data_IF_616806223653
#
_entry.id   IF_616806223653
#
_cell.length_a   1.000
_cell.length_b   1.000
_cell.length_c   1.000
_cell.angle_alpha   90.00
_cell.angle_beta   90.00
_cell.angle_gamma   90.00
#
_symmetry.space_group_name_H-M   'P 1'
#
loop_
_entity.id
_entity.type
_entity.pdbx_description
1 polymer ?
#
# COMPACT_ATOMS: atom_id res chain seq x y z
N UNK A 1 10.98 10.70 29.62
CA UNK A 1 9.57 10.78 28.86
C UNK A 1 10.03 10.14 27.51
N UNK A 2 10.44 8.83 27.80
CA UNK A 2 10.59 8.41 26.31
C UNK A 2 9.82 8.10 25.41
N UNK A 3 10.12 8.36 24.00
CA UNK A 3 9.04 7.69 22.94
C UNK A 3 9.45 6.85 22.06
N UNK A 4 8.84 6.13 21.01
CA UNK A 4 8.96 5.26 19.98
C UNK A 4 8.46 5.91 18.67
N UNK A 5 8.96 5.77 17.72
CA UNK A 5 7.84 6.09 16.44
C UNK A 5 7.53 4.96 15.62
N UNK A 6 6.19 4.46 15.61
CA UNK A 6 5.85 3.37 14.50
C UNK A 6 5.23 4.17 13.85
N UNK A 7 4.26 2.90 12.49
CA UNK A 7 3.24 3.42 11.38
C UNK A 7 2.09 3.27 12.34
N UNK A 8 1.52 4.49 11.82
CA UNK A 8 -0.05 4.55 12.38
C UNK A 8 -1.04 2.96 12.27
N UNK A 9 -1.74 3.35 13.16
CA UNK A 9 -3.03 2.56 13.31
C UNK A 9 -4.16 2.66 12.77
N UNK A 10 -5.35 1.94 12.01
CA UNK A 10 -6.47 2.60 11.89
C UNK A 10 -7.15 3.25 12.74
N UNK A 11 -6.88 2.64 13.97
CA UNK A 11 -8.14 3.15 15.34
C UNK A 11 -7.35 4.16 15.67
N UNK A 12 -6.02 4.99 15.74
CA UNK A 12 -5.20 6.60 15.91
C UNK A 12 -6.18 7.36 14.86
N UNK A 13 -6.73 7.12 14.16
CA UNK A 13 -7.16 8.84 13.23
C UNK A 13 -7.72 9.74 14.42
N UNK A 14 -8.88 9.32 15.16
CA UNK A 14 -8.88 10.59 15.83
C UNK A 14 -8.30 11.02 16.45
N UNK A 15 -7.40 10.46 17.51
CA UNK A 15 -5.83 10.63 18.22
C UNK A 15 -5.62 11.46 17.43
N UNK A 16 -4.87 11.75 16.12
CA UNK A 16 -4.61 12.29 15.12
C UNK A 16 -5.03 13.54 15.00
N UNK A 17 -5.92 13.43 14.82
CA UNK A 17 -6.84 15.03 14.56
C UNK A 17 -6.95 15.94 15.79
N UNK A 18 -7.02 15.12 17.17
CA UNK A 18 -6.67 15.69 18.16
C UNK A 18 -5.55 16.39 18.42
N UNK A 19 -4.48 15.62 18.06
CA UNK A 19 -3.37 16.66 18.16
C UNK A 19 -3.10 17.73 17.13
N UNK A 20 -3.32 17.32 15.99
CA UNK A 20 -3.22 18.26 14.92
C UNK A 20 -4.63 20.15 15.41
N UNK A 21 -5.48 19.55 15.92
CA UNK A 21 -6.26 20.24 16.78
C UNK A 21 -5.49 21.26 17.81
N UNK A 22 -5.02 20.68 18.63
CA UNK A 22 -4.49 20.85 19.74
C UNK A 22 -2.67 21.96 19.12
N UNK A 23 -2.33 21.68 18.84
CA UNK A 23 -1.38 22.46 18.23
C UNK A 23 -1.29 23.54 17.11
N UNK A 24 -2.30 23.46 16.19
CA UNK A 24 -3.53 24.66 15.77
C UNK A 24 -3.69 25.69 16.92
N UNK A 25 -3.98 25.02 18.30
CA UNK A 25 -4.06 26.56 19.09
C UNK A 25 -2.82 27.85 19.63
N UNK A 26 -1.45 27.10 19.07
CA UNK A 26 -0.43 27.78 19.23
C UNK A 26 -0.18 28.96 18.46
N UNK A 27 -1.31 29.03 17.07
CA UNK A 27 -1.62 29.83 16.37
C UNK A 27 -2.15 31.19 16.47
N UNK A 28 -3.20 30.94 18.07
CA UNK A 28 -3.91 31.46 18.24
C UNK A 28 -3.40 33.47 18.53
N UNK A 29 -4.01 34.35 17.40
CA UNK A 29 -3.44 35.55 17.48
C UNK A 29 -2.44 35.55 16.37
N UNK A 30 -2.52 35.01 15.69
CA UNK A 30 -1.56 35.00 14.33
C UNK A 30 -2.56 35.59 13.09
N UNK A 31 -2.35 35.81 12.16
CA UNK A 31 -2.91 36.22 10.53
C UNK A 31 -3.32 34.74 9.80
N UNK A 32 -2.82 33.97 10.46
CA UNK A 32 -3.56 31.98 9.68
C UNK A 32 -4.86 31.65 10.72
N UNK A 33 -4.61 32.37 11.96
CA UNK A 33 -5.53 31.12 13.29
C UNK A 33 -6.82 31.12 12.27
N UNK A 34 -7.49 32.09 11.63
CA UNK A 34 -8.60 31.46 11.23
C UNK A 34 -9.35 30.55 10.29
N UNK A 35 -8.14 30.52 9.54
CA UNK A 35 -7.66 29.63 8.68
C UNK A 35 -7.81 27.44 9.10
N UNK A 36 -6.58 28.34 10.10
CA UNK A 36 -6.22 26.80 10.57
C UNK A 36 -7.76 26.45 11.37
N UNK A 37 -8.32 26.93 12.18
CA UNK A 37 -9.72 27.09 13.32
C UNK A 37 -10.94 26.98 12.78
N UNK A 38 -10.89 26.84 11.02
CA UNK A 38 -11.82 26.39 10.37
C UNK A 38 -11.37 25.43 9.49
N UNK A 39 -10.66 24.80 9.21
CA UNK A 39 -9.71 23.71 8.61
C UNK A 39 -8.83 22.71 10.04
N UNK A 40 -10.23 21.56 9.89
CA UNK A 40 -9.68 20.42 10.56
C UNK A 40 -9.32 19.47 9.62
N UNK A 41 -8.18 18.32 9.81
CA UNK A 41 -7.75 17.44 9.33
C UNK A 41 -9.48 16.21 9.24
N UNK A 42 -9.74 15.64 7.68
CA UNK A 42 -10.93 14.76 8.61
C UNK A 42 -10.21 13.21 9.16
N UNK A 43 -10.95 12.83 10.14
CA UNK A 43 -10.76 11.67 10.78
C UNK A 43 -10.53 10.59 9.18
N UNK A 44 -11.31 10.22 8.38
CA UNK A 44 -11.28 9.82 7.24
C UNK A 44 -10.57 9.55 6.35
N UNK A 45 -9.94 11.11 5.83
CA UNK A 45 -8.80 11.85 5.19
C UNK A 45 -7.29 11.07 5.95
N UNK A 46 -7.16 11.19 7.32
CA UNK A 46 -5.91 10.55 7.78
C UNK A 46 -6.08 8.98 7.96
N UNK A 47 -7.40 8.43 8.00
CA UNK A 47 -7.53 6.95 7.87
C UNK A 47 -6.96 6.52 6.42
N UNK A 48 -7.41 7.12 5.47
CA UNK A 48 -6.79 6.92 3.89
C UNK A 48 -5.37 6.87 4.24
N UNK A 49 -4.69 7.92 4.74
CA UNK A 49 -3.36 8.05 4.39
C UNK A 49 -2.56 6.93 5.76
N UNK A 50 -3.13 6.70 6.68
CA UNK A 50 -2.66 5.35 7.53
C UNK A 50 -2.59 3.83 7.04
N UNK A 51 -3.90 3.89 5.92
CA UNK A 51 -4.30 2.75 5.18
C UNK A 51 -3.01 2.63 4.01
N UNK A 52 -2.98 3.94 3.29
CA UNK A 52 -1.89 3.73 2.67
C UNK A 52 -0.25 3.93 2.93
N UNK A 53 -0.24 3.66 4.42
CA UNK A 53 1.03 3.43 5.09
C UNK A 53 1.66 4.68 5.27
N UNK A 54 1.68 6.06 5.13
CA UNK A 54 2.04 7.07 4.42
C UNK A 54 1.74 7.95 5.94
N UNK A 55 1.65 7.31 6.97
CA UNK A 55 1.70 8.08 8.58
C UNK A 55 2.42 7.54 9.84
N UNK A 56 2.84 8.50 10.16
CA UNK A 56 3.94 7.47 11.20
C UNK A 56 3.45 8.47 12.40
N UNK A 57 3.52 7.67 13.68
CA UNK A 57 3.22 8.24 14.85
C UNK A 57 4.38 8.34 15.82
N UNK A 58 4.70 9.34 17.24
CA UNK A 58 5.26 9.28 17.76
C UNK A 58 4.35 8.69 19.46
N UNK A 59 5.06 7.50 19.91
CA UNK A 59 3.63 7.42 20.89
C UNK A 59 5.02 7.27 22.15
N UNK A 60 3.92 7.78 23.15
CA UNK A 60 5.05 7.88 24.74
C UNK A 60 5.10 6.20 25.03
N UNK A 61 6.45 5.85 25.37
CA UNK A 61 6.59 4.63 25.99
C UNK A 61 5.73 4.11 27.24
N UNK A 62 5.61 5.03 27.79
CA UNK A 62 4.97 4.97 29.64
C UNK A 62 3.36 4.57 29.25
N UNK A 63 2.35 5.08 28.13
CA UNK A 63 1.03 5.17 28.00
C UNK A 63 0.55 4.57 26.76
N UNK A 64 1.49 3.72 25.18
CA UNK A 64 1.07 4.12 24.00
C UNK A 64 0.73 5.18 23.15
N UNK A 65 0.22 6.02 23.84
CA UNK A 65 -0.30 6.99 23.60
C UNK A 65 0.26 8.28 22.24
N UNK A 66 -0.14 8.43 20.72
CA UNK A 66 -0.10 9.13 20.35
C UNK A 66 0.34 10.36 20.69
N UNK A 67 1.64 10.95 20.65
CA UNK A 67 1.96 12.14 21.08
C UNK A 67 2.73 13.36 20.02
N UNK A 68 2.64 12.48 18.59
CA UNK A 68 3.03 13.69 17.36
C UNK A 68 2.87 12.52 16.71
N UNK A 69 2.53 12.95 14.88
CA UNK A 69 2.92 11.99 13.96
C UNK A 69 2.86 13.28 12.79
N UNK A 70 3.67 12.23 11.77
CA UNK A 70 3.81 13.17 10.31
C UNK A 70 3.05 12.24 8.92
N UNK A 71 2.69 13.01 8.56
CA UNK A 71 1.73 12.62 7.32
C UNK A 71 2.35 13.03 6.20
N UNK A 72 2.53 12.12 4.84
CA UNK A 72 2.82 12.37 3.77
C UNK A 72 1.90 11.87 2.70
N UNK A 73 2.25 12.85 1.71
CA UNK A 73 1.30 12.75 0.16
C UNK A 73 1.92 12.70 -1.01
N UNK A 74 1.47 11.67 -1.58
CA UNK A 74 2.05 12.17 -3.48
C UNK A 74 1.39 12.79 -4.19
N UNK A 75 0.58 14.00 -3.77
CA UNK A 75 -0.11 14.55 -4.65
C UNK A 75 1.11 15.51 -5.31
N UNK A 76 3.03 16.02 -5.06
CA UNK A 76 3.67 16.19 -5.43
C UNK A 76 3.96 15.56 -7.23
N UNK A 77 3.66 14.69 -7.18
CA UNK A 77 3.65 13.37 -8.39
C UNK A 77 4.70 12.84 -7.90
N UNK A 78 6.07 13.27 -8.49
CA UNK A 78 7.33 12.76 -8.97
C UNK A 78 7.91 12.65 -6.97
N UNK A 79 7.49 13.94 -6.65
CA UNK A 79 8.14 14.15 -5.19
C UNK A 79 7.11 13.72 -4.07
N UNK A 80 7.34 13.66 -3.03
CA UNK A 80 6.54 13.39 -1.75
C UNK A 80 6.31 14.60 -0.86
N UNK A 81 5.76 14.80 -1.09
CA UNK A 81 4.98 16.08 0.23
C UNK A 81 4.71 15.58 1.87
N UNK A 82 4.99 16.57 2.75
CA UNK A 82 5.02 16.09 3.86
C UNK A 82 3.33 17.43 4.08
N UNK A 83 2.29 16.89 4.01
CA UNK A 83 0.73 16.97 4.33
C UNK A 83 0.83 17.57 5.66
N UNK A 84 1.16 16.67 6.90
CA UNK A 84 0.89 17.29 8.13
C UNK A 84 2.08 16.94 9.03
N UNK A 85 2.51 17.69 9.72
CA UNK A 85 3.57 17.41 10.73
C UNK A 85 3.31 18.17 12.09
N UNK A 86 2.61 17.32 13.63
CA UNK A 86 2.12 17.88 14.91
C UNK A 86 2.42 17.03 15.73
N UNK A 87 2.73 17.77 16.82
CA UNK A 87 3.23 17.28 18.40
C UNK A 87 2.41 17.95 19.47
N UNK A 88 2.43 17.31 20.19
CA UNK A 88 1.10 17.63 21.42
C UNK A 88 1.98 19.06 21.94
N UNK A 89 1.46 19.81 22.51
CA UNK A 89 1.88 21.35 23.41
C UNK A 89 2.64 20.60 24.34
N UNK A 90 1.96 19.69 25.09
CA UNK A 90 2.91 19.53 26.08
C UNK A 90 3.83 19.06 26.38
N UNK A 91 4.00 17.89 24.97
CA UNK A 91 5.62 17.24 24.32
C UNK A 91 6.44 18.03 23.56
N UNK A 92 6.26 19.01 23.28
CA UNK A 92 6.72 20.73 22.50
C UNK A 92 7.94 20.60 22.92
N UNK A 93 8.94 20.94 22.26
CA UNK A 93 10.26 21.52 22.17
C UNK A 93 11.18 20.05 23.03
N UNK A 94 10.53 18.65 22.95
CA UNK A 94 11.75 17.52 22.91
C UNK A 94 12.14 16.87 21.71
N UNK A 95 12.33 17.31 20.79
CA UNK A 95 12.73 17.11 19.68
C UNK A 95 12.06 15.74 18.67
N UNK A 96 10.83 15.93 19.15
CA UNK A 96 9.94 14.87 18.26
C UNK A 96 9.50 15.45 16.75
N UNK A 97 8.94 16.29 16.67
CA UNK A 97 8.78 16.65 15.49
C UNK A 97 10.11 16.79 14.67
N UNK A 98 11.47 16.92 14.94
CA UNK A 98 12.54 16.81 14.69
C UNK A 98 12.97 15.25 13.92
N UNK A 99 12.41 14.49 15.18
CA UNK A 99 13.10 12.48 14.81
C UNK A 99 11.51 12.08 13.83
N UNK A 100 10.00 13.04 13.91
CA UNK A 100 9.29 12.45 12.87
C UNK A 100 9.17 12.80 11.35
N UNK A 101 10.29 14.26 11.24
CA UNK A 101 10.24 14.95 10.20
C UNK A 101 11.85 13.99 9.40
N UNK A 102 13.01 13.76 10.13
CA UNK A 102 13.88 12.89 9.94
C UNK A 102 13.83 11.30 9.38
N UNK A 103 12.89 10.77 10.19
CA UNK A 103 11.62 9.87 9.88
C UNK A 103 11.50 9.31 8.25
N UNK A 104 10.29 10.48 8.26
CA UNK A 104 10.02 10.70 7.62
C UNK A 104 10.67 10.93 5.67
N UNK A 105 11.89 11.93 6.34
CA UNK A 105 13.03 11.80 5.47
C UNK A 105 13.60 10.36 4.94
N UNK A 106 13.82 9.86 5.71
CA UNK A 106 14.79 8.69 5.68
C UNK A 106 14.05 7.69 4.87
N UNK A 107 12.55 7.29 5.76
CA UNK A 107 11.90 6.76 4.59
C UNK A 107 11.90 6.72 3.49
N UNK A 108 11.11 8.20 2.92
CA UNK A 108 10.98 8.93 1.91
C UNK A 108 12.66 8.57 0.60
N UNK A 109 13.42 8.51 1.26
CA UNK A 109 14.67 8.27 0.58
C UNK A 109 15.14 6.86 0.39
N UNK A 110 14.26 6.20 1.57
CA UNK A 110 14.78 4.41 0.91
C UNK A 110 13.35 3.68 0.06
N UNK A 111 12.23 4.61 0.04
CA UNK A 111 11.47 4.34 -1.00
C UNK A 111 11.61 5.32 -2.11
N UNK A 112 13.03 5.37 -2.37
CA UNK A 112 13.21 5.74 -4.20
C UNK A 112 13.16 7.50 -4.12
N UNK A 113 11.87 7.93 -3.55
CA UNK A 113 12.25 9.90 -3.46
C UNK A 113 13.37 10.68 -3.51
N UNK A 114 13.53 11.69 -4.74
CA UNK A 114 14.73 12.41 -4.93
C UNK A 114 14.62 14.03 -3.99
N UNK A 115 13.54 13.96 -4.12
CA UNK A 115 12.79 14.97 -3.17
C UNK A 115 12.01 15.28 -1.85
N UNK A 116 11.68 15.82 -0.91
CA UNK A 116 10.61 16.15 -0.38
C UNK A 116 10.35 17.49 -0.02
N UNK A 117 9.23 17.51 -0.33
CA UNK A 117 8.45 19.00 -0.15
C UNK A 117 7.27 19.26 0.61
N UNK A 118 7.23 20.74 1.43
CA UNK A 118 6.26 20.73 2.52
C UNK A 118 5.75 22.38 2.52
N UNK A 119 4.61 22.61 2.84
CA UNK A 119 4.12 23.96 2.71
C UNK A 119 4.07 24.44 4.37
N UNK A 120 4.77 25.45 4.81
CA UNK A 120 4.58 26.29 6.01
C UNK A 120 4.41 27.73 6.22
N UNK A 121 4.56 28.00 6.96
CA UNK A 121 4.47 29.57 7.54
C UNK A 121 5.98 30.43 7.52
N UNK A 122 6.06 30.92 6.77
CA UNK A 122 7.57 32.19 6.71
C UNK A 122 7.49 33.11 7.66
N UNK A 123 6.51 33.28 8.58
CA UNK A 123 6.80 34.78 9.72
C UNK A 123 6.53 34.04 10.69
N UNK A 124 6.66 32.76 10.96
CA UNK A 124 6.23 31.91 12.28
C UNK A 124 7.74 31.88 12.69
N UNK A 125 8.67 32.25 13.56
CA UNK A 125 9.59 31.91 14.10
C UNK A 125 9.97 30.24 14.30
N UNK A 126 9.19 29.33 14.55
CA UNK A 126 9.29 28.00 15.17
C UNK A 126 8.73 26.75 13.60
N UNK A 127 8.41 27.83 12.54
CA UNK A 127 7.62 26.64 11.41
C UNK A 127 9.22 26.93 10.33
N UNK A 128 9.13 28.12 9.47
CA UNK A 128 10.12 28.00 8.26
C UNK A 128 11.98 27.66 9.09
N UNK A 129 12.09 28.51 9.75
CA UNK A 129 13.56 28.37 10.60
C UNK A 129 13.64 26.67 10.91
N UNK A 130 12.73 26.44 11.37
CA UNK A 130 12.52 24.81 11.42
C UNK A 130 13.22 23.77 10.81
N UNK A 131 12.43 23.63 9.67
CA UNK A 131 12.58 23.50 8.59
C UNK A 131 14.11 23.53 8.06
N UNK A 132 14.38 24.75 7.94
CA UNK A 132 15.74 25.23 7.33
C UNK A 132 16.77 24.32 7.99
N UNK A 133 16.91 24.41 9.41
CA UNK A 133 17.83 23.46 10.34
C UNK A 133 18.04 22.18 9.55
N UNK A 134 16.80 21.61 9.15
CA UNK A 134 16.67 19.84 8.70
C UNK A 134 17.07 19.95 7.14
N UNK A 135 17.86 20.93 6.58
CA UNK A 135 18.37 20.72 5.24
C UNK A 135 16.94 21.48 4.06
N UNK A 136 16.34 21.56 4.77
CA UNK A 136 14.91 22.28 3.62
C UNK A 136 15.39 23.75 3.03
N UNK A 137 15.18 24.11 2.16
CA UNK A 137 15.14 25.45 1.31
C UNK A 137 14.08 25.71 0.68
N UNK A 138 13.77 26.78 1.02
CA UNK A 138 12.47 27.63 0.18
C UNK A 138 12.50 27.62 -1.34
N UNK A 139 11.98 27.49 -2.06
CA UNK A 139 11.46 27.09 -3.51
C UNK A 139 10.60 27.88 -4.11
N UNK A 140 10.48 28.22 -5.32
CA UNK A 140 9.16 29.14 -5.98
C UNK A 140 8.40 27.86 -6.00
N UNK A 141 7.21 28.85 -5.58
CA UNK A 141 6.02 28.36 -4.89
C UNK A 141 5.38 28.48 -6.69
N UNK A 142 5.45 28.85 -7.47
CA UNK A 142 4.74 28.50 -9.13
C UNK A 142 5.57 27.14 -9.59
N UNK A 143 6.31 26.68 -8.87
CA UNK A 143 6.64 25.10 -9.48
C UNK A 143 5.38 24.28 -9.60
N UNK A 144 5.48 23.54 -10.61
CA UNK A 144 4.24 22.71 -10.76
C UNK A 144 4.10 21.60 -9.75
N UNK A 145 4.79 21.31 -9.00
CA UNK A 145 5.04 20.49 -7.93
C UNK A 145 4.00 20.85 -6.56
N UNK A 146 4.11 22.16 -5.97
CA UNK A 146 3.06 23.04 -5.48
C UNK A 146 1.95 23.66 -6.28
N UNK A 147 1.21 23.03 -7.52
CA UNK A 147 0.03 23.30 -7.84
C UNK A 147 -0.98 22.76 -7.38
N UNK A 148 -1.07 21.72 -6.56
CA UNK A 148 -2.27 20.91 -5.98
C UNK A 148 -2.55 21.73 -4.23
N UNK A 149 -1.60 22.09 -3.50
CA UNK A 149 -1.06 22.36 -2.53
C UNK A 149 -1.92 24.41 -2.52
N UNK A 150 -1.13 24.78 -3.43
CA UNK A 150 -1.38 26.29 -3.83
C UNK A 150 -3.25 26.10 -4.21
N UNK A 151 -3.56 25.18 -5.07
CA UNK A 151 -4.99 25.38 -5.39
C UNK A 151 -5.65 25.22 -4.39
N UNK A 152 -5.72 24.40 -3.61
CA UNK A 152 -6.30 24.03 -1.77
C UNK A 152 -6.10 25.06 -1.39
N UNK A 153 -4.78 26.02 -0.93
CA UNK A 153 -4.82 26.68 -0.47
C UNK A 153 -5.58 28.19 -0.74
N UNK A 154 -5.50 28.31 -1.57
CA UNK A 154 -6.67 29.65 -2.99
C UNK A 154 -8.47 28.85 -2.64
N UNK A 155 -8.73 27.75 -2.62
CA UNK A 155 -10.04 27.48 -2.44
C UNK A 155 -10.28 27.37 -0.99
N UNK A 156 -9.46 27.18 -0.03
CA UNK A 156 -9.61 27.59 1.49
C UNK A 156 -9.61 29.14 1.72
N UNK A 157 -9.00 30.21 1.08
CA UNK A 157 -8.51 31.50 1.03
C UNK A 157 -7.46 32.24 1.84
N UNK A 158 -6.94 30.87 1.78
CA UNK A 158 -5.25 31.19 2.77
C UNK A 158 -4.39 32.25 2.33
N UNK A 159 -4.17 33.18 2.81
CA UNK A 159 -3.28 34.02 2.52
C UNK A 159 -2.36 33.68 1.66
N UNK A 160 -2.20 34.16 0.42
CA UNK A 160 -0.56 33.40 0.21
C UNK A 160 0.82 34.07 0.36
N UNK A 161 0.84 35.10 0.77
CA UNK A 161 1.80 35.94 1.40
C UNK A 161 2.43 35.29 2.49
N UNK A 162 1.35 34.60 3.49
CA UNK A 162 1.77 33.98 4.80
C UNK A 162 2.27 32.38 4.36
N UNK A 163 2.13 31.78 3.40
CA UNK A 163 2.67 30.14 2.95
C UNK A 163 3.84 30.63 2.21
N UNK A 164 5.01 29.50 2.85
CA UNK A 164 6.10 29.48 1.99
C UNK A 164 6.36 27.83 1.59
N UNK A 165 6.57 27.74 0.75
CA UNK A 165 7.23 26.10 0.02
C UNK A 165 8.40 25.89 0.25
N UNK A 166 8.74 24.88 0.69
CA UNK A 166 9.98 24.50 0.78
C UNK A 166 10.36 22.73 0.64
N UNK A 167 11.34 22.47 -0.21
CA UNK A 167 11.81 20.85 -0.40
C UNK A 167 13.38 21.24 0.47
N UNK A 168 13.83 19.49 0.34
CA UNK A 168 14.93 19.17 0.65
C UNK A 168 15.32 18.05 -0.11
N UNK A 169 16.50 18.09 -1.02
CA UNK A 169 16.80 17.37 -1.93
C UNK A 169 17.37 15.48 -1.23
N UNK A 170 16.76 14.80 -1.16
CA UNK A 170 17.28 13.50 -0.57
C UNK A 170 18.03 12.40 -1.90
N UNK A 171 19.51 12.14 -1.42
CA UNK A 171 20.45 11.48 -2.32
C UNK A 171 19.82 10.39 -2.56
N UNK A 172 20.22 9.32 -3.49
CA UNK A 172 20.00 7.88 -2.93
C UNK A 172 20.31 7.53 -2.32
N UNK A 173 19.38 6.19 -1.82
CA UNK A 173 19.75 5.54 -0.90
C UNK A 173 21.62 4.79 -1.44
N UNK A 174 22.39 4.59 -0.16
CA UNK A 174 24.05 3.68 -0.63
C UNK A 174 23.84 2.11 -0.95
N UNK A 175 24.73 1.67 -1.19
CA UNK A 175 24.51 0.64 -1.38
C UNK A 175 23.88 -0.44 0.07
N UNK A 176 24.69 -0.48 0.59
CA UNK A 176 24.34 -1.14 2.04
C UNK A 176 22.71 -0.33 2.93
N UNK A 177 22.66 0.53 2.43
CA UNK A 177 21.52 1.12 3.36
C UNK A 177 20.44 0.09 2.87
N UNK A 178 19.25 0.47 3.38
CA UNK A 178 17.85 -0.19 3.28
C UNK A 178 17.23 0.51 2.05
N UNK A 179 16.13 -0.48 1.19
CA UNK A 179 15.69 0.49 0.21
C UNK A 179 14.02 0.30 0.62
N UNK A 180 13.05 0.37 0.15
CA UNK A 180 11.10 0.25 0.55
C UNK A 180 10.68 0.00 -0.96
N UNK A 181 9.90 -0.78 -0.77
CA UNK A 181 9.25 -1.72 -1.89
C UNK A 181 7.85 -1.91 -1.51
N UNK A 182 7.17 -1.39 -2.14
CA UNK A 182 5.43 -2.14 -1.98
C UNK A 182 4.98 -3.24 -2.84
N UNK A 183 4.41 -3.80 -2.11
CA UNK A 183 3.87 -5.35 -2.79
C UNK A 183 2.43 -5.31 -2.32
N UNK A 184 1.91 -4.79 -3.49
CA UNK A 184 0.16 -4.35 -3.56
C UNK A 184 -0.61 -5.65 -3.29
N UNK A 185 -1.96 -5.41 -3.17
CA UNK A 185 -2.80 -6.49 -3.59
C UNK A 185 -3.21 -6.95 -4.61
N UNK A 186 -4.45 -7.62 -4.54
CA UNK A 186 -5.08 -7.88 -5.71
C UNK A 186 -6.57 -8.31 -5.13
N UNK A 187 -7.12 -8.00 -6.26
CA UNK A 187 -8.50 -9.13 -6.76
C UNK A 187 -9.00 -9.62 -7.63
N UNK A 188 -9.62 -10.88 -7.59
CA UNK A 188 -10.45 -11.53 -8.50
C UNK A 188 -11.70 -10.99 -8.99
N UNK A 189 -11.75 -9.79 -10.16
CA UNK A 189 -13.00 -9.24 -10.57
C UNK A 189 -14.25 -10.47 -10.76
N UNK A 190 -13.55 -11.46 -11.23
CA UNK A 190 -14.48 -13.00 -11.40
C UNK A 190 -13.17 -13.98 -11.47
N UNK A 191 -13.81 -15.11 -11.53
CA UNK A 191 -13.00 -16.02 -11.16
C UNK A 191 -13.81 -17.29 -11.59
N UNK A 192 -13.48 -18.05 -12.99
CA UNK A 192 -14.30 -19.36 -13.16
C UNK A 192 -13.04 -20.28 -13.54
N UNK A 193 -13.81 -21.85 -13.63
CA UNK A 193 -12.79 -22.90 -13.65
C UNK A 193 -14.13 -23.44 -15.15
N UNK A 194 -12.81 -23.60 -15.99
CA UNK A 194 -13.36 -23.46 -17.54
C UNK A 194 -13.05 -25.33 -17.75
N UNK A 195 -11.84 -25.72 -17.15
CA UNK A 195 -11.97 -27.37 -17.17
C UNK A 195 -11.02 -27.60 -16.13
N UNK A 196 -10.26 -28.88 -16.76
CA UNK A 196 -9.69 -29.42 -16.08
C UNK A 196 -8.03 -30.33 -16.78
N UNK A 197 -6.79 -29.77 -16.47
CA UNK A 197 -5.98 -30.29 -17.21
C UNK A 197 -5.63 -31.42 -17.10
N UNK A 198 -4.91 -32.40 -18.29
CA UNK A 198 -4.37 -33.68 -18.03
C UNK A 198 -3.48 -33.69 -16.39
N UNK A 199 -2.46 -32.88 -16.28
CA UNK A 199 -1.75 -32.34 -15.09
C UNK A 199 -2.18 -32.28 -13.55
N UNK A 200 -3.80 -32.44 -13.83
CA UNK A 200 -4.51 -32.27 -12.87
C UNK A 200 -4.49 -30.98 -12.51
N UNK A 201 -4.26 -29.62 -12.76
CA UNK A 201 -5.13 -28.40 -12.59
C UNK A 201 -6.13 -28.03 -13.20
N UNK A 202 -6.31 -26.90 -12.66
CA UNK A 202 -8.00 -26.58 -13.18
C UNK A 202 -7.17 -24.87 -14.48
N UNK A 203 -7.73 -24.81 -15.84
CA UNK A 203 -8.28 -24.35 -16.17
C UNK A 203 -9.07 -23.26 -15.83
N UNK A 204 -8.21 -22.28 -15.65
CA UNK A 204 -9.03 -20.58 -14.89
C UNK A 204 -9.10 -19.64 -16.16
N UNK A 205 -9.99 -18.59 -15.62
CA UNK A 205 -10.19 -17.72 -16.18
C UNK A 205 -10.66 -16.29 -15.22
N UNK A 206 -9.95 -15.65 -15.57
CA UNK A 206 -10.57 -14.41 -13.90
C UNK A 206 -9.20 -12.88 -14.37
N UNK A 207 -10.26 -11.79 -14.28
CA UNK A 207 -9.42 -10.53 -14.04
C UNK A 207 -9.18 -10.20 -12.71
N UNK A 208 -7.67 -9.82 -12.92
CA UNK A 208 -7.27 -8.96 -11.59
C UNK A 208 -7.02 -7.99 -11.52
N UNK A 209 -7.59 -7.22 -10.48
CA UNK A 209 -7.46 -6.07 -10.23
C UNK A 209 -6.37 -5.64 -9.35
N UNK A 210 -5.35 -5.39 -9.79
CA UNK A 210 -4.05 -4.63 -8.56
C UNK A 210 -4.27 -3.23 -7.83
N UNK A 211 -4.05 -3.05 -6.49
CA UNK A 211 -4.76 -1.96 -5.49
C UNK A 211 -3.92 -1.16 -5.00
N UNK A 212 -3.94 0.17 -5.08
CA UNK A 212 -3.05 0.60 -4.36
C UNK A 212 -2.86 0.60 -2.79
N UNK A 213 -2.90 -0.61 -1.86
CA UNK A 213 -3.00 -0.69 -1.40
C UNK A 213 -2.16 -2.47 -1.30
N UNK A 214 -1.34 -2.43 0.07
CA UNK A 214 -0.81 -3.77 0.20
C UNK A 214 0.21 -3.74 1.52
N UNK A 215 1.39 -4.66 1.19
CA UNK A 215 2.71 -5.00 1.86
C UNK A 215 3.69 -3.98 1.85
N UNK A 216 4.61 -4.08 2.94
CA UNK A 216 5.95 -3.27 2.45
C UNK A 216 6.84 -4.13 2.44
N UNK A 217 8.08 -3.82 1.59
CA UNK A 217 9.04 -5.09 1.62
C UNK A 217 10.40 -4.12 1.78
N UNK A 218 11.09 -4.01 2.67
CA UNK A 218 12.57 -3.64 2.95
C UNK A 218 14.02 -4.92 2.43
N UNK A 219 14.54 -4.31 1.45
CA UNK A 219 15.53 -4.65 1.17
C UNK A 219 17.10 -3.88 1.24
N UNK A 220 18.48 -4.88 1.89
CA UNK A 220 19.46 -4.21 2.02
C UNK A 220 20.43 -5.09 2.07
N UNK A 221 20.85 -4.89 0.63
CA UNK A 221 21.94 -5.77 -0.45
C UNK A 221 23.32 -6.38 0.50
N UNK A 222 23.50 -7.13 0.70
CA UNK A 222 25.16 -7.85 0.78
C UNK A 222 25.76 -8.29 -0.26
N UNK A 223 27.25 -8.89 0.13
CA UNK A 223 27.88 -8.98 -0.84
C UNK A 223 28.74 -10.32 -0.04
N UNK A 224 28.18 -11.24 0.83
CA UNK A 224 28.90 -12.93 1.61
C UNK A 224 28.07 -13.71 0.94
N UNK A 225 26.73 -13.51 0.20
CA UNK A 225 26.14 -14.37 -0.41
C UNK A 225 24.76 -14.78 0.07
N UNK A 226 24.79 -14.07 1.58
CA UNK A 226 23.65 -14.51 2.59
C UNK A 226 22.52 -13.89 2.02
N UNK A 227 21.10 -14.62 2.22
CA UNK A 227 19.94 -14.31 1.90
C UNK A 227 19.08 -14.44 3.37
N UNK A 228 18.79 -13.26 4.27
CA UNK A 228 18.21 -13.82 5.50
C UNK A 228 16.98 -12.54 5.74
N UNK A 229 16.04 -13.58 6.29
CA UNK A 229 15.23 -12.31 6.97
C UNK A 229 15.28 -11.64 8.40
N UNK A 230 15.55 -10.99 8.98
CA UNK A 230 15.95 -11.39 10.31
C UNK A 230 14.80 -11.10 11.40
N UNK A 231 13.33 -10.47 11.32
CA UNK A 231 12.54 -10.50 10.81
C UNK A 231 11.57 -11.00 11.33
N UNK A 232 11.03 -11.75 12.27
CA UNK A 232 9.93 -12.83 12.24
C UNK A 232 8.61 -11.92 11.40
N UNK A 233 8.20 -13.37 10.50
CA UNK A 233 6.83 -12.99 9.82
C UNK A 233 5.78 -14.27 10.74
N UNK A 234 5.00 -13.67 11.48
CA UNK A 234 4.13 -15.15 12.55
C UNK A 234 2.99 -16.31 11.57
N UNK A 235 3.74 -17.26 11.80
CA UNK A 235 3.42 -18.76 11.76
C UNK A 235 4.06 -18.92 9.75
N UNK A 236 4.95 -18.21 9.65
CA UNK A 236 6.24 -17.97 8.56
C UNK A 236 7.32 -18.65 8.46
N UNK A 237 7.68 -19.57 8.45
CA UNK A 237 9.15 -20.15 9.03
C UNK A 237 10.16 -19.19 7.38
N UNK A 238 11.87 -18.64 8.06
CA UNK A 238 12.35 -17.88 7.06
C UNK A 238 12.52 -19.04 5.67
N UNK A 239 12.79 -20.17 5.51
CA UNK A 239 12.88 -21.02 4.82
C UNK A 239 11.68 -21.24 3.73
N UNK A 240 11.02 -21.32 4.17
CA UNK A 240 9.41 -21.47 3.75
C UNK A 240 8.89 -19.96 3.10
N UNK A 241 9.10 -18.81 3.72
CA UNK A 241 8.80 -17.68 3.02
C UNK A 241 9.11 -17.38 1.59
N UNK A 242 8.18 -17.15 0.95
CA UNK A 242 8.28 -17.22 -0.54
C UNK A 242 8.97 -15.97 -1.25
N UNK A 243 9.03 -14.64 0.05
CA UNK A 243 10.33 -13.53 -0.23
C UNK A 243 11.90 -14.03 -0.10
N UNK A 244 12.09 -15.16 1.04
CA UNK A 244 13.33 -15.48 1.07
C UNK A 244 13.52 -16.88 -0.60
N UNK A 245 12.75 -17.35 -0.88
CA UNK A 245 12.74 -18.07 -2.06
C UNK A 245 12.42 -17.49 -3.50
N UNK A 246 12.39 -16.14 -3.14
CA UNK A 246 12.35 -15.29 -4.36
C UNK A 246 13.66 -15.15 -4.39
N UNK A 247 14.46 -14.42 -3.55
CA UNK A 247 15.70 -13.96 -3.64
C UNK A 247 16.49 -15.18 -4.25
N UNK A 248 16.53 -16.09 -3.16
CA UNK A 248 17.12 -17.32 -4.08
C UNK A 248 17.05 -17.91 -5.28
N UNK A 249 15.83 -17.94 -5.87
CA UNK A 249 15.52 -18.58 -6.98
C UNK A 249 16.35 -17.06 -8.01
N UNK A 250 16.58 -16.19 -8.24
CA UNK A 250 17.07 -14.97 -8.44
C UNK A 250 18.78 -14.65 -8.71
N UNK A 251 19.01 -15.15 -7.22
CA UNK A 251 20.70 -14.93 -6.41
C UNK A 251 21.46 -16.09 -7.91
N UNK A 252 21.43 -17.20 -8.70
CA UNK A 252 21.64 -17.67 -9.32
C UNK A 252 22.09 -17.03 -10.98
N UNK A 253 20.99 -15.88 -11.22
CA UNK A 253 21.59 -14.70 -12.57
C UNK A 253 22.18 -13.48 -11.79
N UNK A 254 22.71 -13.58 -10.27
CA UNK A 254 23.14 -11.92 -9.84
C UNK A 254 24.60 -12.38 -9.67
N UNK A 255 25.51 -10.94 -9.19
CA UNK A 255 26.97 -11.01 -9.02
C UNK A 255 27.54 -12.36 -8.50
N UNK A 256 28.49 -12.47 -8.22
CA UNK A 256 29.51 -13.27 -6.88
C UNK A 256 29.21 -12.84 -6.05
N UNK A 257 28.97 -13.90 -4.56
CA UNK A 257 28.22 -13.07 -3.12
C UNK A 257 27.78 -12.33 -3.48
N UNK A 258 26.07 -11.80 -4.04
CA UNK A 258 25.38 -11.23 -3.76
C UNK A 258 24.22 -12.08 -2.71
N UNK A 259 23.81 -10.68 -1.62
CA UNK A 259 23.19 -11.40 -0.64
C UNK A 259 22.01 -10.52 -0.30
N UNK A 260 21.13 -10.44 0.64
CA UNK A 260 20.20 -9.57 1.00
C UNK A 260 19.80 -9.92 2.38
N UNK A 261 19.48 -8.75 3.58
CA UNK A 261 18.65 -8.98 4.55
C UNK A 261 16.90 -8.13 4.19
N UNK A 262 16.18 -9.26 4.25
CA UNK A 262 14.51 -8.91 3.66
C UNK A 262 14.11 -8.44 5.14
N UNK A 263 12.92 -7.24 4.87
CA UNK A 263 11.96 -7.19 6.11
C UNK A 263 10.62 -7.05 5.35
N UNK A 264 9.28 -7.42 6.11
CA UNK A 264 8.49 -7.52 5.59
C UNK A 264 7.20 -7.24 6.90
N UNK A 265 7.26 -6.05 6.21
CA UNK A 265 5.79 -5.20 7.15
C UNK A 265 4.55 -5.61 6.12
N UNK A 266 3.52 -7.07 6.88
CA UNK A 266 2.07 -7.13 6.52
C UNK A 266 1.20 -6.40 7.21
N UNK A 267 0.39 -5.94 6.04
CA UNK A 267 -0.81 -5.52 5.72
C UNK A 267 -2.14 -6.36 5.20
N UNK A 268 -1.54 -7.21 4.17
CA UNK A 268 -2.34 -7.65 3.63
C UNK A 268 -2.52 -9.22 4.43
N UNK A 269 -3.72 -9.40 5.03
CA UNK A 269 -4.27 -10.95 5.41
C UNK A 269 -3.53 -12.13 4.92
N UNK A 270 -2.91 -12.95 5.47
CA UNK A 270 -2.60 -14.40 5.33
C UNK A 270 -3.64 -15.06 4.63
N UNK A 271 -3.76 -15.70 3.75
CA UNK A 271 -4.60 -16.45 3.24
C UNK A 271 -5.77 -15.91 2.14
N UNK A 272 -6.08 -15.05 2.30
CA UNK A 272 -7.19 -13.78 2.34
C UNK A 272 -7.69 -14.17 1.09
N UNK A 273 -6.80 -14.20 -0.43
CA UNK A 273 -7.38 -14.30 -1.67
C UNK A 273 -7.04 -13.06 -2.34
N UNK A 274 -6.08 -12.59 -1.03
CA UNK A 274 -5.40 -10.94 -1.76
C UNK A 274 -4.43 -10.96 -2.87
N UNK A 275 -3.39 -12.27 -2.65
CA UNK A 275 -2.10 -12.46 -3.48
C UNK A 275 -1.12 -12.34 -2.53
N UNK A 276 -1.21 -11.70 -1.11
CA UNK A 276 -0.31 -11.01 -0.51
C UNK A 276 1.12 -11.74 -0.73
N UNK A 277 1.52 -13.07 -0.33
CA UNK A 277 2.37 -13.82 -0.51
C UNK A 277 3.22 -13.81 -1.80
N UNK A 278 2.26 -14.15 -2.76
CA UNK A 278 2.86 -13.72 -4.44
C UNK A 278 3.43 -12.13 -4.89
N UNK A 279 2.72 -11.24 -4.11
CA UNK A 279 3.30 -9.91 -4.55
C UNK A 279 4.38 -9.75 -3.68
N UNK A 280 4.42 -10.32 -2.37
CA UNK A 280 5.99 -10.01 -1.40
C UNK A 280 7.07 -10.66 -2.45
N UNK A 281 6.78 -11.98 -3.06
CA UNK A 281 7.59 -12.35 -3.63
C UNK A 281 7.64 -11.71 -5.21
N UNK A 282 7.21 -11.30 -6.02
CA UNK A 282 7.16 -10.44 -7.04
C UNK A 282 7.83 -9.04 -6.94
N UNK A 283 7.82 -8.79 -6.02
CA UNK A 283 8.45 -7.15 -5.10
C UNK A 283 9.64 -7.71 -4.46
N UNK A 284 9.95 -8.83 -4.08
CA UNK A 284 11.75 -9.01 -4.13
C UNK A 284 12.26 -9.88 -5.36
N UNK A 285 11.45 -10.39 -6.35
CA UNK A 285 11.90 -10.26 -7.70
C UNK A 285 12.78 -9.03 -8.34
N UNK A 286 11.63 -8.39 -8.61
CA UNK A 286 11.56 -6.68 -9.45
C UNK A 286 12.81 -6.22 -8.81
N UNK A 287 12.68 -5.98 -7.25
CA UNK A 287 13.65 -4.63 -6.58
C UNK A 287 15.10 -5.70 -6.35
N UNK A 288 15.51 -6.82 -6.46
CA UNK A 288 16.87 -7.20 -6.82
C UNK A 288 17.42 -7.49 -8.14
N UNK A 289 16.43 -7.72 -9.19
CA UNK A 289 16.71 -7.45 -10.10
C UNK A 289 17.60 -6.33 -10.46
N UNK A 290 16.94 -5.20 -9.57
CA UNK A 290 17.36 -3.47 -10.30
C UNK A 290 18.39 -3.29 -9.24
N UNK A 291 18.94 -4.06 -7.83
CA UNK A 291 19.56 -3.85 -7.24
C UNK A 291 20.71 -4.50 -7.08
N UNK A 292 20.67 -5.96 -7.77
CA UNK A 292 21.81 -6.77 -7.81
C UNK A 292 22.41 -6.76 -9.92
N UNK A 293 21.42 -5.35 -10.49
CA UNK A 293 21.36 -5.22 -11.62
C UNK A 293 21.91 -6.74 -12.37
N UNK A 294 20.72 -8.01 -12.10
CA UNK A 294 20.82 -8.70 -13.12
C UNK A 294 20.36 -8.61 -14.33
N UNK A 295 19.38 -7.74 -14.85
CA UNK A 295 18.82 -6.88 -15.68
C UNK A 295 18.01 -8.08 -16.77
N UNK A 296 17.34 -8.75 -16.14
CA UNK A 296 16.67 -9.82 -16.96
C UNK A 296 15.83 -9.07 -17.36
N UNK A 297 14.86 -9.81 -18.48
CA UNK A 297 14.01 -9.50 -19.44
C UNK A 297 12.46 -9.44 -18.66
N UNK A 298 11.13 -8.76 -18.48
CA UNK A 298 10.30 -8.96 -17.78
C UNK A 298 9.51 -10.86 -18.19
N UNK A 299 9.44 -10.82 -19.02
CA UNK A 299 9.32 -12.46 -19.39
C UNK A 299 9.41 -13.48 -18.89
N UNK A 300 11.00 -13.24 -18.65
CA UNK A 300 12.09 -13.98 -17.38
C UNK A 300 11.76 -13.98 -16.10
N UNK A 301 11.78 -13.09 -15.97
CA UNK A 301 11.60 -12.75 -14.20
C UNK A 301 9.80 -13.10 -14.19
N UNK A 302 9.06 -12.89 -14.79
CA UNK A 302 7.97 -13.76 -14.44
C UNK A 302 7.81 -14.92 -14.78
N UNK A 303 8.17 -15.82 -15.51
CA UNK A 303 8.63 -17.06 -15.31
C UNK A 303 9.32 -17.73 -14.54
N UNK A 304 10.40 -16.93 -13.48
CA UNK A 304 11.02 -17.15 -12.54
C UNK A 304 9.65 -17.38 -11.36
N UNK A 305 9.09 -15.86 -11.38
CA UNK A 305 7.52 -15.77 -10.12
C UNK A 305 7.25 -17.23 -10.42
N UNK A 306 6.40 -17.55 -11.70
CA UNK A 306 5.27 -18.26 -11.94
C UNK A 306 6.17 -19.82 -11.21
N UNK A 307 7.20 -20.34 -11.11
CA UNK A 307 7.51 -21.10 -10.21
C UNK A 307 7.76 -21.01 -8.60
N UNK A 308 7.17 -19.58 -8.13
CA UNK A 308 7.07 -19.90 -6.62
C UNK A 308 5.27 -19.35 -6.33
N UNK A 309 4.57 -18.78 -7.27
CA UNK A 309 3.11 -19.10 -7.51
C UNK A 309 2.32 -18.88 -8.93
N UNK A 310 1.28 -19.01 -9.16
CA UNK A 310 0.54 -18.80 -10.72
C UNK A 310 0.23 -17.03 -10.27
N UNK A 311 0.06 -16.91 -9.07
CA UNK A 311 -0.23 -15.10 -9.09
C UNK A 311 1.21 -14.15 -9.34
N UNK A 312 1.92 -14.33 -8.82
CA UNK A 312 3.48 -13.86 -9.05
C UNK A 312 3.44 -13.47 -10.25
N UNK A 313 3.30 -13.84 -11.44
CA UNK A 313 3.45 -13.23 -12.88
C UNK A 313 2.52 -11.47 -12.78
N UNK A 314 1.42 -11.71 -12.27
CA UNK A 314 0.66 -10.24 -12.46
C UNK A 314 1.40 -9.30 -11.74
N UNK A 315 1.71 -9.87 -10.57
CA UNK A 315 2.87 -8.56 -9.87
C UNK A 315 4.04 -8.32 -10.22
N UNK A 316 4.71 -9.39 -10.71
CA UNK A 316 5.83 -9.00 -11.52
C UNK A 316 5.86 -7.72 -13.28
N UNK A 317 4.72 -8.00 -13.73
CA UNK A 317 3.97 -7.23 -14.95
C UNK A 317 3.56 -6.00 -14.09
N UNK A 318 3.24 -5.57 -13.15
CA UNK A 318 2.54 -4.74 -12.42
C UNK A 318 1.52 -4.39 -13.15
N UNK A 319 0.57 -4.76 -13.89
CA UNK A 319 -0.90 -4.17 -14.29
C UNK A 319 -1.68 -5.07 -14.43
N UNK A 320 -3.00 -4.29 -14.25
CA UNK A 320 -4.65 -5.37 -14.27
C UNK A 320 -4.94 -6.19 -15.58
N UNK A 321 -4.71 -7.81 -15.58
CA UNK A 321 -4.95 -8.44 -16.80
C UNK A 321 -6.20 -9.19 -16.65
N UNK A 322 -6.31 -9.52 -18.00
CA UNK A 322 -7.40 -10.64 -17.94
C UNK A 322 -6.03 -11.66 -18.18
N UNK A 323 -6.61 -13.23 -17.06
CA UNK A 323 -5.42 -14.61 -16.91
C UNK A 323 -6.45 -15.58 -17.11
N UNK A 324 -5.69 -16.15 -18.17
CA UNK A 324 -6.26 -17.48 -18.35
C UNK A 324 -4.55 -18.88 -18.08
N UNK A 325 -4.84 -20.15 -18.47
CA UNK A 325 -4.27 -20.97 -17.86
C UNK A 325 -3.96 -21.60 -16.62
N UNK A 326 -3.66 -21.46 -15.49
CA UNK A 326 -3.60 -21.10 -13.87
C UNK A 326 -3.54 -20.28 -13.82
N UNK A 327 -3.53 -19.53 -14.21
CA UNK A 327 -3.98 -18.07 -14.01
C UNK A 327 -2.08 -17.30 -14.53
N UNK A 328 -1.19 -17.35 -14.95
CA UNK A 328 -0.20 -17.18 -15.87
C UNK A 328 -0.33 -16.91 -16.86
N UNK A 329 -1.21 -17.02 -17.90
CA UNK A 329 -1.71 -16.25 -19.42
C UNK A 329 -2.19 -14.84 -18.98
N UNK A 330 -1.04 -13.87 -19.31
CA UNK A 330 -1.60 -12.49 -18.62
C UNK A 330 -1.64 -11.63 -20.45
N UNK A 331 -2.89 -11.21 -20.08
CA UNK A 331 -3.18 -9.83 -21.18
C UNK A 331 -3.29 -8.89 -20.56
N UNK A 332 -2.76 -8.15 -20.27
CA UNK A 332 -3.04 -6.54 -19.90
C UNK A 332 -4.82 -5.74 -20.31
N UNK A 333 -5.34 -5.61 -19.43
CA UNK A 333 -6.60 -4.84 -19.81
C UNK A 333 -6.68 -3.73 -18.98
N UNK A 334 -7.29 -2.68 -19.66
CA UNK A 334 -7.83 -1.55 -19.05
C UNK A 334 -8.90 -1.52 -18.56
N UNK A 335 -9.32 -0.99 -17.05
CA UNK A 335 -10.09 -1.11 -15.95
C UNK A 335 -10.04 0.14 -15.34
N UNK A 336 -11.77 0.95 -15.55
CA UNK A 336 -11.80 2.01 -15.16
C UNK A 336 -11.36 2.24 -13.37
N UNK A 337 -11.51 3.39 -13.22
CA UNK A 337 -11.12 3.81 -11.95
C UNK A 337 -12.16 3.24 -10.98
N UNK A 338 -11.57 2.60 -9.67
CA UNK A 338 -12.88 2.27 -8.85
C UNK A 338 -12.01 1.84 -7.51
N UNK A 339 -12.95 2.52 -6.35
CA UNK A 339 -12.52 1.82 -5.22
C UNK A 339 -13.04 0.90 -4.74
N UNK A 340 -12.25 0.73 -3.84
CA UNK A 340 -12.27 -1.07 -3.09
C UNK A 340 -13.30 -1.12 -1.57
N UNK A 341 -13.98 -1.24 -1.22
CA UNK A 341 -14.06 -1.83 0.19
C UNK A 341 -13.47 -3.38 0.20
N UNK A 342 -12.64 -3.85 0.89
CA UNK A 342 -12.01 -5.11 1.20
C UNK A 342 -12.63 -5.48 2.51
N UNK A 343 -12.93 -6.40 2.73
CA UNK A 343 -13.27 -7.15 4.59
C UNK A 343 -12.59 -8.03 4.50
N UNK A 344 -11.90 -8.76 5.41
CA UNK A 344 -11.05 -9.60 6.29
C UNK A 344 -12.31 -10.31 7.12
N UNK A 345 -13.02 -11.41 7.14
CA UNK A 345 -14.16 -11.44 8.03
C UNK A 345 -13.36 -12.86 9.35
N UNK A 346 -11.34 -12.68 8.97
CA UNK A 346 -10.66 -13.56 10.10
C UNK A 346 -10.59 -14.80 10.08
N UNK A 347 -11.50 -15.42 9.15
CA UNK A 347 -11.46 -16.86 8.49
C UNK A 347 -10.67 -17.42 7.42
N UNK A 348 -9.38 -18.44 7.80
CA UNK A 348 -9.13 -19.20 6.95
C UNK A 348 -9.00 -20.14 5.84
N UNK A 349 -9.07 -19.51 5.06
CA UNK A 349 -10.24 -20.40 3.52
C UNK A 349 -8.95 -21.43 3.28
N UNK A 350 -8.69 -22.79 3.31
CA UNK A 350 -7.56 -23.39 2.63
C UNK A 350 -7.78 -23.55 0.98
N UNK A 351 -7.11 -22.78 0.51
CA UNK A 351 -6.95 -23.32 -1.18
C UNK A 351 -7.15 -24.26 -1.92
N UNK A 352 -6.21 -25.57 -1.38
CA UNK A 352 -6.43 -26.79 -2.20
C UNK A 352 -7.46 -27.34 -1.54
N UNK A 353 -8.27 -27.69 -0.46
CA UNK A 353 -9.39 -27.77 0.46
C UNK A 353 -10.70 -27.52 -1.16
N UNK A 354 -10.82 -26.49 -1.29
CA UNK A 354 -11.45 -26.06 -2.09
C UNK A 354 -11.55 -26.68 -3.29
N UNK A 355 -10.10 -26.95 -4.32
CA UNK A 355 -10.14 -27.03 -5.08
C UNK A 355 -10.39 -28.49 -5.21
N UNK A 356 -10.52 -29.20 -4.07
CA UNK A 356 -10.85 -30.73 -3.92
C UNK A 356 -12.33 -31.07 -3.81
N UNK A 357 -12.91 -30.10 -3.32
CA UNK A 357 -14.72 -30.06 -2.81
C UNK A 357 -15.66 -30.58 -4.43
N UNK A 358 -15.88 -31.82 -3.76
CA UNK A 358 -17.08 -32.29 -4.81
C UNK A 358 -17.94 -31.68 -5.44
N UNK A 359 -18.40 -30.37 -4.77
CA UNK A 359 -19.69 -29.50 -5.34
C UNK A 359 -18.94 -28.29 -6.06
N UNK A 360 -17.73 -28.43 -6.33
CA UNK A 360 -17.30 -26.74 -6.86
C UNK A 360 -17.33 -27.18 -8.57
N UNK A 361 -18.14 -26.04 -9.37
CA UNK A 361 -17.65 -26.28 -10.63
C UNK A 361 -16.59 -26.04 -11.24
N UNK A 362 -16.53 -27.24 -12.17
CA UNK A 362 -15.19 -27.17 -12.70
C UNK A 362 -15.23 -27.07 -14.36
N UNK A 363 -16.89 -26.88 -14.71
CA UNK A 363 -16.50 -26.85 -16.38
C UNK A 363 -17.96 -25.33 -16.83
N UNK A 364 -17.62 -24.41 -16.15
CA UNK A 364 -17.70 -23.11 -16.61
C UNK A 364 -17.49 -22.59 -17.79
N UNK A 365 -18.62 -22.01 -18.84
CA UNK A 365 -18.75 -21.98 -20.45
C UNK A 365 -17.46 -20.74 -20.22
N UNK A 366 -16.92 -21.04 -21.14
CA UNK A 366 -15.45 -20.09 -21.52
C UNK A 366 -15.55 -18.25 -21.17
N UNK A 367 -15.66 -17.49 -21.00
CA UNK A 367 -16.27 -15.69 -20.69
C UNK A 367 -15.44 -15.33 -21.49
N UNK A 368 -15.81 -14.19 -22.72
CA UNK A 368 -15.33 -13.24 -23.00
C UNK A 368 -14.80 -11.97 -22.24
N UNK A 369 -13.62 -11.54 -22.62
CA UNK A 369 -13.37 -9.89 -22.39
C UNK A 369 -14.63 -9.00 -22.72
N UNK A 370 -15.39 -9.00 -23.99
CA UNK A 370 -16.54 -8.30 -23.64
C UNK A 370 -18.01 -8.75 -22.81
N UNK A 371 -18.24 -10.07 -22.48
CA UNK A 371 -19.22 -10.50 -21.50
C UNK A 371 -18.85 -10.25 -19.96
N UNK A 372 -17.01 -10.08 -19.63
CA UNK A 372 -16.56 -9.49 -18.39
C UNK A 372 -17.29 -7.71 -18.28
N UNK A 373 -16.64 -7.24 -19.29
CA UNK A 373 -16.79 -5.67 -19.65
C UNK A 373 -18.13 -5.09 -19.58
N UNK A 374 -19.06 -6.27 -19.71
CA UNK A 374 -20.45 -5.82 -20.05
C UNK A 374 -21.68 -6.36 -18.35
N UNK A 375 -20.19 -6.56 -17.49
CA UNK A 375 -21.14 -7.16 -16.30
C UNK A 375 -21.82 -8.41 -15.88
N UNK A 376 -22.13 -9.23 -17.67
CA UNK A 376 -22.71 -10.61 -17.37
C UNK A 376 -21.70 -11.55 -16.57
N UNK A 377 -20.58 -11.23 -16.57
CA UNK A 377 -19.49 -12.41 -15.95
C UNK A 377 -19.15 -11.20 -14.63
N UNK A 378 -19.35 -11.67 -13.52
CA UNK A 378 -18.71 -11.22 -12.41
C UNK A 378 -18.82 -12.01 -11.24
N UNK A 379 -18.80 -13.27 -11.63
CA UNK A 379 -18.87 -14.93 -10.64
C UNK A 379 -18.20 -15.29 -10.01
N UNK A 380 -17.61 -15.64 -8.82
CA UNK A 380 -16.35 -16.28 -8.47
C UNK A 380 -17.34 -17.56 -8.20
N UNK A 381 -16.09 -19.05 -8.78
CA UNK A 381 -16.59 -20.21 -8.78
C UNK A 381 -16.61 -20.86 -7.71
N UNK A 382 -16.01 -20.14 -6.44
CA UNK A 382 -15.48 -20.65 -5.03
C UNK A 382 -16.68 -20.06 -4.08
N UNK A 383 -17.03 -19.10 -4.54
CA UNK A 383 -17.99 -18.94 -3.76
C UNK A 383 -19.30 -19.35 -2.81
N UNK A 384 -19.98 -20.42 -3.82
CA UNK A 384 -21.30 -20.82 -3.41
C UNK A 384 -20.68 -22.11 -2.43
N UNK A 385 -19.42 -22.43 -2.53
CA UNK A 385 -18.86 -23.66 -1.59
C UNK A 385 -18.20 -23.07 -0.76
N UNK A 386 -17.62 -21.39 -1.05
CA UNK A 386 -17.12 -20.82 0.55
C UNK A 386 -18.50 -20.69 1.58
N UNK A 387 -19.30 -19.67 0.94
CA UNK A 387 -20.67 -19.58 1.86
C UNK A 387 -21.10 -20.83 2.58
N UNK A 388 -21.40 -22.01 2.10
CA UNK A 388 -21.87 -23.22 2.63
C UNK A 388 -20.84 -23.61 3.61
N UNK A 389 -19.53 -23.94 3.75
CA UNK A 389 -18.24 -24.03 4.27
C UNK A 389 -18.15 -23.16 5.29
N UNK A 390 -17.73 -22.00 5.29
CA UNK A 390 -17.07 -20.83 5.96
C UNK A 390 -18.39 -19.83 6.50
N UNK A 391 -18.83 -19.88 7.42
CA UNK A 391 -20.13 -18.93 8.32
C UNK A 391 -19.41 -17.73 8.39
N UNK A 392 -18.53 -17.35 8.70
CA UNK A 392 -17.72 -15.90 8.88
C UNK A 392 -17.67 -14.91 7.77
N UNK A 393 -16.88 -15.96 6.09
CA UNK A 393 -17.17 -15.16 4.90
C UNK A 393 -18.67 -15.22 4.32
N UNK A 394 -19.48 -16.45 4.53
CA UNK A 394 -21.16 -15.98 4.29
C UNK A 394 -21.53 -14.32 5.31
N UNK A 395 -21.02 -14.19 6.14
CA UNK A 395 -21.72 -13.69 6.84
C UNK A 395 -20.77 -11.87 6.86
N UNK A 396 -19.86 -12.01 6.21
CA UNK A 396 -19.14 -10.55 5.32
C UNK A 396 -19.80 -10.34 4.13
N UNK A 397 -19.43 -11.68 3.18
CA UNK A 397 -21.02 -11.45 1.73
C UNK A 397 -21.89 -10.81 2.47
N UNK A 398 -22.73 -11.07 3.22
CA UNK A 398 -24.19 -10.90 3.41
C UNK A 398 -24.51 -9.53 4.02
N UNK A 399 -23.04 -9.27 4.96
CA UNK A 399 -23.18 -7.89 5.63
C UNK A 399 -22.97 -6.73 4.38
N UNK A 400 -21.88 -6.89 3.53
CA UNK A 400 -21.78 -6.20 2.57
C UNK A 400 -22.21 -5.60 1.25
N UNK A 401 -23.23 -6.78 1.38
CA UNK A 401 -24.40 -7.27 0.29
C UNK A 401 -25.56 -6.07 0.38
N UNK A 402 -25.25 -5.66 1.50
CA UNK A 402 -26.37 -4.44 2.03
C UNK A 402 -26.41 -3.02 1.14
N UNK A 403 -25.26 -3.23 0.83
CA UNK A 403 -24.81 -1.92 0.16
C UNK A 403 -23.90 -2.05 -1.49
N UNK A 404 -24.08 -3.16 -1.87
CA UNK A 404 -24.44 -3.55 -3.10
C UNK A 404 -23.58 -4.88 -3.63
N UNK A 405 -23.61 -4.89 -5.18
CA UNK A 405 -22.28 -6.43 -5.22
C UNK A 405 -21.76 -7.54 -4.59
N UNK A 406 -21.31 -7.47 -3.14
CA UNK A 406 -20.67 -8.06 -3.07
C UNK A 406 -19.60 -9.59 -3.33
N UNK A 407 -18.79 -9.42 -3.41
CA UNK A 407 -17.87 -10.51 -4.51
C UNK A 407 -16.60 -11.04 -3.52
N UNK A 408 -16.92 -12.67 -3.62
CA UNK A 408 -15.59 -12.87 -2.41
C UNK A 408 -14.22 -12.35 -3.70
N UNK A 409 -12.92 -12.84 -3.16
CA UNK A 409 -11.39 -12.50 -3.89
C UNK A 409 -10.99 -13.96 -3.92
N UNK A 410 -10.32 -13.89 -5.03
CA UNK A 410 -9.49 -15.90 -5.30
C UNK A 410 -10.59 -16.73 -4.38
N UNK A 411 -9.95 -17.40 -3.85
CA UNK A 411 -10.56 -18.57 -2.68
C UNK A 411 -11.43 -18.03 -1.99
N UNK A 412 -11.23 -16.76 -1.56
CA UNK A 412 -11.40 -16.33 -0.05
C UNK A 412 -9.95 -16.23 0.78
N UNK A 413 -10.30 -15.85 1.87
CA UNK A 413 -11.70 -15.62 2.73
C UNK A 413 -12.16 -14.37 2.65
N UNK A 414 -11.45 -13.10 1.74
CA UNK A 414 -11.96 -11.94 1.83
C UNK A 414 -12.51 -11.56 0.70
N UNK A 415 -13.47 -10.64 1.37
CA UNK A 415 -15.09 -10.02 0.23
C UNK A 415 -15.06 -8.69 0.05
N UNK A 416 -15.26 -8.16 -1.32
CA UNK A 416 -15.46 -6.97 -1.55
C UNK A 416 -16.45 -6.53 -2.55
N UNK A 417 -16.52 -5.07 -2.06
CA UNK A 417 -17.19 -4.23 -2.89
C UNK A 417 -17.11 -3.09 -3.55
N UNK A 418 -17.28 -3.11 -5.10
CA UNK A 418 -16.74 -2.11 -6.02
C UNK A 418 -17.69 -1.22 -5.92
N UNK A 419 -16.87 0.28 -5.76
CA UNK A 419 -17.21 1.56 -5.70
C UNK A 419 -16.88 2.59 -6.37
N UNK A 420 -18.16 3.50 -7.23
CA UNK A 420 -17.07 5.15 -7.85
C UNK A 420 -16.73 6.09 -7.06
N UNK A 421 -16.68 6.13 -5.99
CA UNK A 421 -16.83 7.26 -5.00
C UNK A 421 -15.72 6.76 -3.94
N UNK A 422 -15.10 7.57 -3.18
CA UNK A 422 -13.87 6.79 -2.39
C UNK A 422 -14.91 7.02 -1.01
N UNK A 423 -15.54 8.65 -1.04
CA UNK A 423 -16.30 8.95 0.09
C UNK A 423 -17.45 7.53 0.04
N UNK A 424 -17.74 6.97 -0.34
CA UNK A 424 -18.99 5.98 -0.23
C UNK A 424 -18.15 4.52 0.01
N UNK A 425 -17.01 4.73 -0.88
CA UNK A 425 -16.36 3.09 -0.01
C UNK A 425 -15.80 3.26 1.41
N UNK A 426 -15.76 4.77 2.26
CA UNK A 426 -15.17 4.89 3.38
C UNK A 426 -16.51 4.81 4.50
N UNK A 427 -18.11 5.59 4.15
CA UNK A 427 -18.69 5.28 4.62
C UNK A 427 -19.54 3.89 4.88
N UNK A 428 -18.93 2.60 3.65
CA UNK A 428 -19.17 1.70 3.70
C UNK A 428 -18.36 0.88 5.10
N UNK A 429 -16.84 1.92 4.79
CA UNK A 429 -16.26 0.72 5.72
C UNK A 429 -15.99 1.18 7.18
N UNK A 430 -16.68 1.98 7.32
CA UNK A 430 -17.06 2.89 8.69
C UNK A 430 -18.41 1.59 9.15
N UNK A 431 -19.24 1.11 8.52
CA UNK A 431 -20.46 0.65 9.44
C UNK A 431 -19.52 -0.52 9.21
N UNK A 432 -18.30 -1.26 9.09
CA UNK A 432 -17.88 -2.42 9.07
C UNK A 432 -17.93 -3.03 10.70
N UNK A 433 -18.49 -3.97 10.99
CA UNK A 433 -18.95 -4.89 11.92
C UNK A 433 -17.97 -5.11 12.66
N UNK A 434 -17.34 -4.72 14.30
CA UNK A 434 -15.81 -4.98 14.84
C UNK A 434 -15.49 -6.61 14.79
N UNK A 435 -16.06 -7.47 14.19
CA UNK A 435 -15.82 -8.90 14.39
C UNK A 435 -15.35 -9.32 12.82
N UNK A 436 -15.21 -7.97 11.81
CA UNK A 436 -14.34 -7.75 10.65
C UNK A 436 -13.62 -6.97 10.80
N UNK A 437 -12.58 -6.95 9.77
CA UNK A 437 -11.82 -5.72 9.53
C UNK A 437 -12.10 -5.21 8.31
N UNK A 438 -12.25 -4.13 8.03
CA UNK A 438 -12.23 -3.40 6.14
C UNK A 438 -11.29 -2.50 6.12
N UNK A 439 -10.25 -2.85 5.29
CA UNK A 439 -9.98 -1.19 4.25
C UNK A 439 -10.27 -1.19 3.09
N UNK A 440 -10.07 0.25 3.13
CA UNK A 440 -10.46 1.28 1.33
C UNK A 440 -9.21 1.44 0.64
N UNK A 441 -9.30 0.62 -0.78
CA UNK A 441 -8.09 1.33 -1.87
C UNK A 441 -8.99 1.28 -2.98
N UNK A 442 -8.20 2.22 -3.86
CA UNK A 442 -8.00 2.39 -5.24
C UNK A 442 -7.87 1.19 -6.18
N UNK A 443 -8.39 0.82 -7.07
CA UNK A 443 -8.17 0.02 -7.86
C UNK A 443 -6.94 0.75 -9.07
N UNK A 444 -5.97 0.47 -9.42
CA UNK A 444 -4.55 0.92 -10.03
C UNK A 444 -4.49 0.70 -11.50
N UNK A 445 -3.99 1.32 -12.10
CA UNK A 445 -3.54 1.14 -13.86
C UNK A 445 -2.25 0.72 -13.89
N UNK A 446 -1.02 1.12 -13.55
CA UNK A 446 -0.19 0.89 -12.96
C UNK A 446 0.44 0.20 -11.52
N UNK A 447 1.27 -0.75 -11.40
CA UNK A 447 1.19 -1.42 -9.82
C UNK A 447 1.87 -0.32 -9.03
N UNK A 448 1.84 -0.10 -7.52
CA UNK A 448 2.59 0.47 -6.60
C UNK A 448 4.32 0.13 -7.07
N UNK A 449 4.76 -1.23 -7.06
CA UNK A 449 5.74 -1.52 -7.76
C UNK A 449 6.53 -1.11 -8.34
N UNK A 450 6.09 -1.23 -9.66
CA UNK A 450 6.10 -0.43 -10.77
C UNK A 450 6.68 1.23 -10.61
N UNK A 451 5.92 1.76 -9.90
CA UNK A 451 6.09 3.34 -9.71
C UNK A 451 7.24 3.18 -8.75
N UNK A 452 7.57 2.69 -7.78
CA UNK A 452 8.44 2.31 -7.17
C UNK A 452 9.98 2.09 -7.38
N UNK A 453 9.76 1.28 -9.00
CA UNK A 453 10.86 0.97 -9.89
C UNK A 453 11.27 1.92 -10.64
N UNK A 454 10.83 2.79 -10.79
CA UNK A 454 10.39 4.01 -11.99
C UNK A 454 11.67 4.79 -10.91
N UNK A 455 11.11 5.11 -9.88
CA UNK A 455 11.83 6.11 -8.60
C UNK A 455 13.23 5.57 -8.41
N UNK A 456 13.14 4.44 -7.93
CA UNK A 456 14.65 3.71 -7.76
C UNK A 456 15.39 4.27 -9.01
N UNK A 457 14.78 3.96 -10.17
CA UNK A 457 15.86 4.04 -11.09
C UNK A 457 15.84 5.34 -12.03
N UNK A 458 15.80 6.03 -11.09
CA UNK A 458 15.75 8.11 -11.43
C UNK A 458 15.04 8.45 -12.50
N UNK A 459 14.04 7.78 -13.39
CA UNK A 459 12.54 8.14 -13.87
C UNK A 459 11.42 8.30 -13.25
N UNK A 460 11.17 9.60 -13.44
CA UNK A 460 9.81 9.98 -12.66
C UNK A 460 9.10 10.87 -13.72
#
# INVERSE_FOLDING_TARGET
MSYHIARAEPGQAEALCAIERAAMELFRGHRAWPFYARVTMPPEAVRMGIERGLVWVACDDASGAPVGFVWLDTESGVDIGVAEIDVLPAWGRRGIGAALLEHACAWARAAGYRRITLGTLGDVPWNAPFYAKHGFVEVDKREPAFAFARDRDRENGFPDDLRVFMSRPLPPPGAADWTVWPAPAKLNLFLRITGRRPDGYHELQTVFRLLDWGDEIRLRVRNDGEIRRPTEVPGVPEEADLVVRAARLLQPHAPAGAGVDIEVEKRIPMGGGLGGGSSDAASVLVALDHLWGTGLPEDELAELGRRLGADVPVFVRGRSAWAEGVGERLQPIALPRRWYVVVDPHEHVPTAALFQASELTRNAPPATISSFASGETAENVFEPVVRTRHPRVAAALDWLGRFGQARLSGSGGCVFLETRSPDRAEAVAEQCPPEFTACVAAGVALSPLQEALARHRGGA
#
